data_IF_343813739817
#
_entry.id   IF_343813739817
#
_cell.length_a   1.000
_cell.length_b   1.000
_cell.length_c   1.000
_cell.angle_alpha   90.00
_cell.angle_beta   90.00
_cell.angle_gamma   90.00
#
_symmetry.space_group_name_H-M   'P 1'
#
loop_
_entity.id
_entity.type
_entity.pdbx_description
1 polymer ?
#
# COMPACT_ATOMS: atom_id res chain seq x y z
N UNK A 1 24.84 -29.23 7.64
CA UNK A 1 24.49 -28.64 6.38
C UNK A 1 23.26 -28.24 7.77
N UNK A 2 22.88 -26.91 7.72
CA UNK A 2 21.89 -26.25 7.80
C UNK A 2 20.16 -26.50 7.13
N UNK A 3 19.47 -26.98 7.28
CA UNK A 3 18.31 -27.25 6.69
C UNK A 3 17.68 -25.35 6.67
N UNK A 4 18.18 -24.86 5.45
CA UNK A 4 17.30 -23.38 5.37
C UNK A 4 16.38 -23.71 4.24
N UNK A 5 15.71 -24.91 4.45
CA UNK A 5 14.43 -24.94 4.10
C UNK A 5 13.51 -24.42 5.41
N UNK A 6 13.48 -23.22 6.29
CA UNK A 6 12.81 -22.97 6.78
C UNK A 6 11.37 -22.73 5.91
N UNK A 7 10.41 -23.42 5.33
CA UNK A 7 9.18 -23.30 4.56
C UNK A 7 8.65 -22.25 5.04
N UNK A 8 8.59 -21.36 4.47
CA UNK A 8 8.38 -20.21 3.99
C UNK A 8 6.39 -20.06 4.51
N UNK A 9 6.13 -20.02 6.44
CA UNK A 9 5.16 -20.08 7.17
C UNK A 9 3.92 -19.03 6.36
N UNK A 10 2.99 -19.68 5.79
CA UNK A 10 2.07 -19.16 5.39
C UNK A 10 1.36 -17.95 5.49
N UNK A 11 1.37 -18.17 7.11
CA UNK A 11 0.88 -17.06 7.83
C UNK A 11 1.33 -15.70 7.73
N UNK A 12 3.24 -15.89 7.77
CA UNK A 12 3.90 -14.67 7.70
C UNK A 12 3.88 -14.06 6.30
N UNK A 13 3.71 -14.61 5.38
CA UNK A 13 3.44 -14.37 3.95
C UNK A 13 2.18 -13.19 3.95
N UNK A 14 1.06 -14.20 4.60
CA UNK A 14 -0.10 -13.19 4.75
C UNK A 14 0.03 -11.88 6.01
N UNK A 15 0.44 -12.06 6.82
CA UNK A 15 0.40 -10.65 7.43
C UNK A 15 1.41 -10.02 7.02
N UNK A 16 2.71 -10.32 6.06
CA UNK A 16 3.41 -9.38 5.44
C UNK A 16 2.68 -8.85 4.60
N UNK A 17 2.12 -9.23 3.81
CA UNK A 17 1.06 -8.74 2.74
C UNK A 17 -0.13 -7.61 3.22
N UNK A 18 -0.69 -7.86 4.06
CA UNK A 18 -1.86 -7.28 4.69
C UNK A 18 -1.16 -5.59 5.54
N UNK A 19 -0.02 -5.99 6.20
CA UNK A 19 0.59 -4.90 6.60
C UNK A 19 1.04 -4.12 5.76
N UNK A 20 1.71 -4.33 4.33
CA UNK A 20 2.16 -3.71 3.30
C UNK A 20 0.52 -2.97 2.64
N UNK A 21 -0.55 -3.35 2.39
CA UNK A 21 -1.67 -3.06 1.87
C UNK A 21 -2.04 -2.18 2.98
N UNK A 22 -1.55 -1.96 4.65
CA UNK A 22 -2.37 -0.91 5.11
C UNK A 22 -1.18 0.46 5.21
N UNK A 23 0.06 0.15 5.19
CA UNK A 23 0.59 0.80 4.97
C UNK A 23 0.55 2.16 4.04
N UNK A 24 0.20 1.67 2.21
CA UNK A 24 -0.62 2.13 1.31
C UNK A 24 -1.40 3.34 1.55
N UNK A 25 -2.31 2.81 2.21
CA UNK A 25 -3.64 2.98 2.13
C UNK A 25 -3.42 3.84 3.33
N UNK A 26 -2.61 3.89 4.59
CA UNK A 26 -2.56 5.21 5.51
C UNK A 26 -1.88 6.32 4.93
N UNK A 27 -0.90 5.72 3.54
CA UNK A 27 -0.02 6.86 2.69
C UNK A 27 -1.45 8.05 2.35
N UNK A 28 -2.35 7.31 1.85
CA UNK A 28 -3.57 7.66 0.45
C UNK A 28 -4.51 8.59 1.86
N UNK A 29 -4.53 8.00 3.06
CA UNK A 29 -5.27 8.59 3.94
C UNK A 29 -4.72 10.22 4.10
N UNK A 30 -3.24 9.62 4.58
CA UNK A 30 -2.75 11.16 4.61
C UNK A 30 -2.56 12.45 3.43
N UNK A 31 -2.63 11.55 2.38
CA UNK A 31 -2.62 12.48 1.07
C UNK A 31 -4.15 13.32 0.98
N UNK A 32 -5.42 12.00 1.42
CA UNK A 32 -6.27 12.59 1.48
C UNK A 32 -7.43 13.56 1.98
N UNK A 33 -6.38 13.49 3.81
CA UNK A 33 -6.30 14.53 4.27
C UNK A 33 -6.01 15.85 4.49
N UNK A 34 -4.65 15.76 3.55
CA UNK A 34 -3.59 16.89 3.40
C UNK A 34 -4.32 18.14 2.50
N UNK A 35 -5.23 17.27 1.29
CA UNK A 35 -5.77 17.72 0.31
C UNK A 35 -6.89 18.46 0.79
N UNK A 36 -7.68 18.32 2.36
CA UNK A 36 -8.98 19.02 2.45
C UNK A 36 -8.29 20.46 3.26
N UNK A 37 -7.07 20.57 3.48
CA UNK A 37 -6.73 22.06 3.91
C UNK A 37 -7.00 23.16 3.37
N UNK A 38 -7.56 24.00 4.12
CA UNK A 38 -8.05 25.17 3.78
C UNK A 38 -6.79 26.34 3.02
N UNK A 39 -5.86 26.07 3.44
CA UNK A 39 -4.37 26.88 3.11
C UNK A 39 -3.99 26.44 1.83
N UNK A 40 -4.23 25.46 1.14
CA UNK A 40 -3.34 24.37 0.59
C UNK A 40 -3.54 24.76 -0.93
N UNK A 41 -2.37 24.81 -1.71
CA UNK A 41 -2.37 25.61 -3.14
C UNK A 41 -2.98 25.16 -4.22
N UNK A 42 -3.48 25.50 -5.05
CA UNK A 42 -4.35 24.50 -6.37
C UNK A 42 -3.00 23.40 -6.76
N UNK A 43 -2.04 23.87 -7.14
CA UNK A 43 -0.92 23.04 -7.20
C UNK A 43 -0.77 21.35 -6.68
N UNK A 44 -0.76 22.15 -4.97
CA UNK A 44 -0.41 21.22 -3.99
C UNK A 44 -1.43 20.11 -3.85
N UNK A 45 -2.41 20.85 -4.24
CA UNK A 45 -3.86 19.97 -3.93
C UNK A 45 -4.03 18.87 -4.99
N UNK A 46 -3.18 19.42 -6.52
CA UNK A 46 -3.23 18.50 -7.49
C UNK A 46 -2.10 17.41 -7.31
N UNK A 47 -1.39 17.78 -6.63
CA UNK A 47 -0.04 16.62 -6.55
C UNK A 47 -0.68 15.28 -5.77
N UNK A 48 -1.67 16.13 -4.76
CA UNK A 48 -2.39 14.83 -3.41
C UNK A 48 -3.53 14.39 -4.07
N UNK A 49 -4.16 14.78 -5.28
CA UNK A 49 -4.65 14.37 -6.02
C UNK A 49 -4.33 13.56 -6.88
N UNK A 50 -3.17 13.34 -7.57
CA UNK A 50 -2.65 12.81 -8.45
C UNK A 50 -2.09 11.17 -7.94
N UNK A 51 -0.81 11.84 -6.15
CA UNK A 51 -0.46 10.16 -5.31
C UNK A 51 -1.85 9.58 -5.03
N UNK A 52 -2.80 10.17 -4.73
CA UNK A 52 -3.78 8.53 -4.54
C UNK A 52 -3.96 7.73 -5.32
N UNK A 53 -4.28 8.17 -6.45
CA UNK A 53 -4.39 6.70 -7.49
C UNK A 53 -2.94 5.83 -8.07
N UNK A 54 -1.70 6.56 -7.87
CA UNK A 54 -0.44 5.66 -7.60
C UNK A 54 -0.56 4.58 -6.16
N UNK A 55 -0.84 5.12 -5.38
CA UNK A 55 -0.98 4.65 -4.40
C UNK A 55 -2.17 3.24 -4.25
N UNK A 56 -3.24 3.56 -4.63
CA UNK A 56 -4.21 2.54 -4.61
C UNK A 56 -3.77 1.13 -6.49
N UNK A 57 -2.89 1.80 -6.86
CA UNK A 57 -2.42 1.02 -8.28
C UNK A 57 -1.39 -0.15 -7.69
N UNK A 58 -0.73 0.54 -6.79
CA UNK A 58 0.15 -0.35 -5.94
C UNK A 58 -0.32 -1.06 -4.91
N UNK A 59 -1.79 -1.16 -4.36
CA UNK A 59 -2.53 -1.88 -3.55
C UNK A 59 -2.98 -2.88 -4.35
N UNK A 60 -3.76 -2.58 -5.41
CA UNK A 60 -4.07 -3.58 -6.58
C UNK A 60 -2.95 -4.45 -6.91
N UNK A 61 -1.94 -4.13 -7.61
CA UNK A 61 -0.77 -4.84 -7.88
C UNK A 61 -0.97 -6.09 -6.30
N UNK A 62 -0.52 -5.69 -5.50
CA UNK A 62 -0.45 -6.59 -4.21
C UNK A 62 -1.72 -7.43 -4.11
N UNK A 63 -3.19 -7.11 -4.05
CA UNK A 63 -4.26 -8.00 -4.11
C UNK A 63 -3.77 -8.88 -5.14
N UNK A 64 -3.62 -8.34 -6.35
CA UNK A 64 -3.53 -9.19 -7.77
C UNK A 64 -2.48 -10.20 -7.48
N UNK A 65 -0.80 -10.15 -6.99
CA UNK A 65 -0.14 -11.02 -6.57
C UNK A 65 -0.82 -12.23 -5.81
N UNK A 66 -1.58 -11.94 -4.46
CA UNK A 66 -1.74 -12.28 -3.25
C UNK A 66 -3.18 -13.87 -3.89
N UNK A 67 -3.56 -13.20 -5.27
CA UNK A 67 -4.20 -14.24 -5.81
C UNK A 67 -3.92 -15.33 -6.79
N UNK A 68 -2.02 -14.66 -7.10
CA UNK A 68 -1.40 -15.90 -7.63
C UNK A 68 -1.07 -16.80 -6.42
N UNK A 69 -1.10 -16.31 -5.10
CA UNK A 69 -0.29 -17.68 -4.23
C UNK A 69 -1.58 -18.41 -3.73
N UNK A 70 -2.88 -18.86 -4.25
CA UNK A 70 -3.94 -20.07 -3.98
C UNK A 70 -3.91 -20.90 -4.90
#
# INVERSE_FOLDING_TARGET
MSNIDEDIDPIKVRTGLFAIITARLEDATVFAVKGQSRDLKTAEARNHITDIPSILDEVQIQLDAAELIE
#
